data_IF_541187918020
#
_entry.id   IF_541187918020
#
_cell.length_a   1.000
_cell.length_b   1.000
_cell.length_c   1.000
_cell.angle_alpha   90.00
_cell.angle_beta   90.00
_cell.angle_gamma   90.00
#
_symmetry.space_group_name_H-M   'P 1'
#
loop_
_entity.id
_entity.type
_entity.pdbx_description
1 polymer ?
#
# COMPACT_ATOMS: atom_id res chain seq x y z
N UNK A 1 19.15 4.16 14.98
CA UNK A 1 19.39 3.08 15.80
C UNK A 1 19.87 3.77 17.11
N UNK A 2 18.89 3.64 17.98
CA UNK A 2 19.67 4.18 19.74
C UNK A 2 21.05 3.84 20.04
N UNK A 3 21.83 5.32 20.51
CA UNK A 3 22.96 4.63 21.05
C UNK A 3 22.85 3.83 21.84
N UNK A 4 24.23 2.66 22.00
CA UNK A 4 24.40 1.80 22.68
C UNK A 4 23.50 0.59 22.93
N UNK A 5 22.82 0.11 21.64
CA UNK A 5 21.97 -0.72 21.68
C UNK A 5 22.85 -2.01 21.21
N UNK A 6 22.71 -3.03 22.14
CA UNK A 6 23.52 -3.82 22.47
C UNK A 6 23.20 -4.90 20.93
N UNK A 7 22.15 -5.29 20.11
CA UNK A 7 22.50 -5.65 18.74
C UNK A 7 23.11 -4.44 18.07
N UNK A 8 23.75 -5.66 16.82
CA UNK A 8 24.24 -4.35 15.77
C UNK A 8 23.19 -4.20 14.81
N UNK A 9 23.36 -2.62 14.25
CA UNK A 9 22.32 -1.93 13.66
C UNK A 9 21.86 -2.96 12.35
N UNK A 10 22.09 -3.61 11.48
CA UNK A 10 21.90 -4.89 10.48
C UNK A 10 21.40 -5.96 11.33
N UNK A 11 21.21 -5.94 12.45
CA UNK A 11 20.34 -7.34 13.09
C UNK A 11 18.69 -5.93 13.43
N UNK A 12 18.55 -4.83 14.36
CA UNK A 12 17.55 -4.45 14.22
C UNK A 12 17.14 -3.71 12.65
N UNK A 13 18.02 -3.71 11.52
CA UNK A 13 17.10 -3.37 10.32
C UNK A 13 16.13 -4.77 10.01
N UNK A 14 17.24 -5.65 10.18
CA UNK A 14 16.76 -6.96 9.19
C UNK A 14 15.48 -6.92 10.29
N UNK A 15 15.41 -7.34 11.67
CA UNK A 15 14.31 -7.43 12.90
C UNK A 15 13.22 -6.12 12.13
N UNK A 16 13.57 -5.24 11.96
CA UNK A 16 12.19 -4.66 11.54
C UNK A 16 11.98 -4.65 10.20
N UNK A 17 12.26 -4.97 9.41
CA UNK A 17 12.35 -5.44 7.43
C UNK A 17 10.97 -6.44 7.93
N UNK A 18 11.74 -7.72 8.55
CA UNK A 18 10.97 -8.35 8.31
C UNK A 18 9.65 -8.74 9.29
N UNK A 19 9.31 -8.13 10.86
CA UNK A 19 8.14 -7.61 11.21
C UNK A 19 7.30 -6.74 10.43
N UNK A 20 7.88 -6.36 9.66
CA UNK A 20 6.84 -5.25 9.15
C UNK A 20 6.39 -6.38 7.64
N UNK A 21 7.44 -6.81 6.88
CA UNK A 21 6.97 -7.73 5.67
C UNK A 21 6.36 -8.81 6.18
N UNK A 22 6.41 -9.44 7.21
CA UNK A 22 4.94 -10.32 8.02
C UNK A 22 3.88 -10.31 8.29
N UNK A 23 3.47 -8.89 8.71
CA UNK A 23 2.40 -8.17 8.90
C UNK A 23 1.85 -7.79 7.81
N UNK A 24 2.52 -6.90 6.94
CA UNK A 24 1.86 -6.37 5.50
C UNK A 24 1.68 -7.86 4.44
N UNK A 25 2.62 -8.77 4.57
CA UNK A 25 2.17 -10.22 3.91
C UNK A 25 0.61 -10.41 4.19
N UNK A 26 0.14 -10.11 5.33
CA UNK A 26 -1.69 -10.79 5.89
C UNK A 26 -2.12 -9.53 5.69
N UNK A 27 -1.83 -8.24 6.27
CA UNK A 27 -2.59 -7.40 5.89
C UNK A 27 -2.22 -5.86 5.80
N UNK A 28 -1.97 -5.40 4.33
CA UNK A 28 -0.91 -4.60 4.19
C UNK A 28 -1.74 -2.92 4.43
N UNK A 29 -2.89 -2.75 4.64
CA UNK A 29 -3.73 -1.62 5.57
C UNK A 29 -3.15 -1.61 6.67
N UNK A 30 -3.30 -2.55 7.36
CA UNK A 30 -2.97 -2.48 9.28
C UNK A 30 -1.92 -2.03 9.27
N UNK A 31 -2.09 -1.21 10.09
CA UNK A 31 -0.77 -0.36 11.21
C UNK A 31 0.54 -1.07 11.37
N UNK A 32 1.60 -0.73 11.26
CA UNK A 32 2.92 -1.88 11.57
C UNK A 32 3.56 -1.17 12.86
N UNK A 33 2.71 -0.31 13.53
CA UNK A 33 3.14 0.45 15.00
C UNK A 33 2.80 -1.06 16.03
N UNK A 34 3.48 -0.46 17.01
CA UNK A 34 3.80 -1.41 18.36
C UNK A 34 4.31 -3.22 18.02
N UNK A 35 4.56 -3.22 16.80
CA UNK A 35 5.21 -4.28 16.30
C UNK A 35 6.52 -4.91 17.11
N UNK A 36 6.83 -6.28 17.79
CA UNK A 36 7.84 -6.02 18.34
C UNK A 36 8.87 -6.50 17.39
N UNK A 37 9.82 -5.75 17.90
CA UNK A 37 11.59 -6.45 17.06
C UNK A 37 12.15 -7.45 17.77
N UNK A 38 11.69 -8.77 17.45
CA UNK A 38 11.96 -10.16 18.05
C UNK A 38 13.42 -10.20 17.69
N UNK A 39 13.62 -10.48 18.77
CA UNK A 39 15.29 -11.20 19.38
C UNK A 39 16.31 -9.47 19.83
N UNK A 40 15.48 -8.52 19.72
CA UNK A 40 16.45 -6.82 19.77
C UNK A 40 16.53 -6.82 20.85
N UNK A 41 17.29 -6.34 21.25
CA UNK A 41 17.75 -6.11 22.90
C UNK A 41 17.79 -4.34 22.73
N UNK A 42 16.90 -3.86 23.94
CA UNK A 42 16.97 -2.43 24.00
C UNK A 42 17.98 -1.93 24.32
N UNK A 43 18.47 -0.45 23.83
CA UNK A 43 19.37 0.33 24.37
C UNK A 43 19.19 0.67 26.32
N UNK A 44 20.20 0.76 26.96
CA UNK A 44 20.15 1.19 27.91
C UNK A 44 19.18 2.27 28.40
N UNK A 45 18.79 2.33 29.78
CA UNK A 45 17.27 3.62 29.77
C UNK A 45 17.69 4.83 29.45
N UNK A 46 19.27 5.45 29.55
CA UNK A 46 19.55 6.91 29.61
C UNK A 46 20.39 6.99 28.39
N UNK A 47 20.01 6.02 27.46
CA UNK A 47 20.33 6.05 26.29
C UNK A 47 19.36 5.76 24.92
N UNK A 48 18.15 5.71 25.27
CA UNK A 48 17.61 5.67 24.52
C UNK A 48 17.14 7.05 23.78
N UNK A 49 16.71 7.24 22.27
CA UNK A 49 15.59 8.43 22.33
C UNK A 49 14.57 8.69 23.05
N UNK A 50 14.82 10.06 23.25
CA UNK A 50 13.37 10.79 24.07
C UNK A 50 12.46 11.40 22.91
N UNK A 51 11.14 11.54 23.16
CA UNK A 51 9.99 11.44 22.27
C UNK A 51 10.70 12.86 20.98
N UNK A 52 11.02 13.42 21.62
CA UNK A 52 11.71 14.80 20.67
C UNK A 52 12.63 14.46 19.64
N UNK A 53 13.30 13.54 20.65
CA UNK A 53 14.32 13.01 19.18
C UNK A 53 13.86 11.98 18.25
N UNK A 54 13.02 11.05 18.36
CA UNK A 54 12.32 10.65 17.69
C UNK A 54 11.25 11.26 16.61
N UNK A 55 10.70 12.17 17.63
CA UNK A 55 9.93 13.42 16.26
C UNK A 55 10.42 13.85 15.58
N UNK A 56 11.95 14.29 15.60
CA UNK A 56 13.00 15.24 14.81
C UNK A 56 13.33 13.77 13.90
N UNK A 57 13.38 12.96 13.87
CA UNK A 57 13.73 11.97 13.05
C UNK A 57 12.46 11.49 12.10
N UNK A 58 11.48 11.18 12.64
CA UNK A 58 10.11 11.11 11.71
C UNK A 58 9.92 12.62 10.89
N UNK A 59 10.12 13.66 11.52
CA UNK A 59 10.20 15.08 10.42
C UNK A 59 11.36 15.19 9.16
N UNK A 60 12.10 14.22 9.56
CA UNK A 60 13.26 14.14 8.34
C UNK A 60 13.08 12.74 7.85
N UNK A 61 11.68 12.23 7.37
CA UNK A 61 11.43 10.91 6.85
C UNK A 61 12.50 9.76 7.54
N UNK A 62 12.62 9.22 8.78
CA UNK A 62 13.68 8.15 8.91
C UNK A 62 12.55 7.49 9.91
N UNK A 63 12.29 6.29 9.64
CA UNK A 63 11.30 5.25 10.53
C UNK A 63 11.64 5.02 11.94
N UNK A 64 11.37 4.88 12.65
CA UNK A 64 11.31 4.98 14.38
C UNK A 64 10.92 4.16 15.26
N UNK A 65 11.75 3.43 15.99
CA UNK A 65 11.34 2.82 16.98
C UNK A 65 11.38 3.20 18.60
N UNK A 66 10.29 2.38 19.16
CA UNK A 66 10.86 2.77 20.47
C UNK A 66 10.74 1.75 21.75
N UNK A 67 10.92 1.66 22.98
CA UNK A 67 11.51 0.44 23.45
C UNK A 67 9.99 0.68 24.97
N UNK A 68 9.38 -0.39 25.01
CA UNK A 68 8.17 -0.30 26.08
C UNK A 68 8.30 -1.74 26.82
N UNK A 69 8.47 -1.97 28.14
CA UNK A 69 8.47 -2.96 28.93
C UNK A 69 9.29 -3.66 28.80
N UNK A 70 10.46 -2.87 28.48
CA UNK A 70 12.08 -3.88 28.34
C UNK A 70 11.92 -4.59 26.46
N UNK A 71 10.96 -3.91 25.74
CA UNK A 71 10.64 -4.42 24.18
C UNK A 71 10.98 -3.39 23.28
N UNK A 72 11.92 -3.31 22.13
CA UNK A 72 12.01 -2.71 21.16
C UNK A 72 10.53 -3.06 20.46
N UNK A 73 10.10 -1.90 19.90
CA UNK A 73 8.42 -1.90 18.86
C UNK A 73 8.72 -0.84 17.91
N UNK A 74 7.75 -1.35 16.94
CA UNK A 74 8.24 -0.33 15.12
C UNK A 74 7.15 1.02 16.56
N UNK A 75 7.49 2.07 16.25
CA UNK A 75 6.70 3.86 16.16
C UNK A 75 6.24 3.84 15.44
N UNK A 76 6.58 4.23 14.26
CA UNK A 76 5.68 4.67 13.16
C UNK A 76 7.00 4.01 11.36
N UNK A 77 6.41 3.48 10.71
CA UNK A 77 7.21 2.53 9.34
C UNK A 77 7.07 3.87 8.31
N UNK A 78 7.59 4.72 8.38
CA UNK A 78 7.69 5.62 7.05
C UNK A 78 8.60 5.93 5.92
N UNK A 79 8.44 6.15 5.42
CA UNK A 79 9.45 6.35 4.26
C UNK A 79 10.33 7.66 4.65
N UNK A 80 11.28 7.57 3.20
CA UNK A 80 11.81 9.03 3.08
C UNK A 80 11.05 9.96 2.09
N UNK A 81 10.49 9.71 1.94
CA UNK A 81 9.28 10.90 0.83
C UNK A 81 8.14 11.73 2.17
N UNK A 82 9.30 13.34 1.70
CA UNK A 82 8.37 14.31 1.92
C UNK A 82 7.90 15.30 1.14
N UNK A 83 8.21 15.34 -0.32
CA UNK A 83 8.08 16.42 -1.19
C UNK A 83 7.57 15.71 -2.50
N UNK A 84 6.87 16.51 -3.00
CA UNK A 84 6.41 15.98 -4.48
C UNK A 84 7.17 16.06 -5.44
N UNK A 85 7.02 16.01 -6.56
CA UNK A 85 8.02 16.11 -8.02
C UNK A 85 8.71 17.55 -7.89
N UNK A 86 7.59 18.70 -7.53
CA UNK A 86 7.67 19.94 -7.65
C UNK A 86 7.78 21.06 -6.63
N UNK A 87 8.56 20.20 -5.34
CA UNK A 87 9.13 20.43 -4.27
C UNK A 87 8.67 20.79 -3.47
N UNK A 88 7.24 20.87 -3.43
CA UNK A 88 6.40 21.22 -2.21
C UNK A 88 6.35 20.45 -1.11
N UNK A 89 6.07 20.70 -0.19
CA UNK A 89 5.26 19.51 0.95
C UNK A 89 4.41 18.81 0.79
N UNK A 90 4.95 17.03 0.81
CA UNK A 90 3.57 16.24 0.55
C UNK A 90 4.01 15.01 1.27
N UNK A 91 2.96 14.32 2.02
CA UNK A 91 2.59 13.41 2.79
C UNK A 91 2.37 11.83 2.12
N UNK A 92 1.64 12.43 1.00
CA UNK A 92 1.05 11.19 0.32
C UNK A 92 1.12 9.89 0.48
N UNK A 93 2.59 9.58 0.17
CA UNK A 93 3.62 8.40 0.36
C UNK A 93 4.70 8.23 1.34
N UNK A 94 4.25 9.01 2.72
CA UNK A 94 4.64 8.99 3.66
C UNK A 94 5.04 7.71 4.61
N UNK A 95 3.56 7.17 4.67
CA UNK A 95 3.58 5.84 5.30
C UNK A 95 3.30 4.55 4.55
N UNK A 96 4.71 3.81 5.04
CA UNK A 96 5.25 2.56 4.52
C UNK A 96 3.66 1.81 3.64
N UNK A 97 3.24 1.93 4.72
CA UNK A 97 1.61 0.57 4.37
C UNK A 97 0.58 1.40 3.47
N UNK A 98 0.66 3.19 3.07
CA UNK A 98 0.50 3.48 2.10
C UNK A 98 0.43 2.90 0.57
N UNK A 99 2.10 2.95 0.67
CA UNK A 99 2.50 2.11 -0.97
C UNK A 99 1.95 0.79 -0.82
N UNK A 100 2.38 -0.21 0.27
CA UNK A 100 1.73 -1.18 0.52
C UNK A 100 0.45 -1.64 -0.27
N UNK A 101 -0.15 -0.87 0.59
CA UNK A 101 -1.80 -1.18 0.02
C UNK A 101 -1.81 -0.50 -1.08
N UNK A 102 -1.19 0.44 -2.05
CA UNK A 102 -1.35 0.60 -2.94
C UNK A 102 -0.99 -0.47 -4.49
N UNK A 103 -0.01 -1.03 -3.53
CA UNK A 103 0.48 -2.22 -4.50
C UNK A 103 0.10 -3.38 -4.38
N UNK A 104 -0.81 -3.75 -3.03
CA UNK A 104 -1.39 -5.04 -3.19
C UNK A 104 -3.03 -4.47 -4.13
N UNK A 105 -3.50 -3.33 -4.23
CA UNK A 105 -4.80 -2.88 -5.22
C UNK A 105 -4.12 -3.55 -6.39
N UNK A 106 -3.08 -3.01 -6.76
CA UNK A 106 -2.54 -2.82 -8.28
C UNK A 106 -2.39 -3.87 -8.66
N UNK A 107 -2.03 -5.05 -8.08
CA UNK A 107 -1.17 -6.24 -8.46
C UNK A 107 -2.79 -7.69 -7.89
N UNK A 108 -3.50 -6.61 -7.34
CA UNK A 108 -4.93 -8.00 -7.51
C UNK A 108 -5.92 -7.20 -8.59
N UNK A 109 -5.61 -6.35 -9.09
CA UNK A 109 -6.62 -6.04 -10.51
C UNK A 109 -5.77 -6.71 -11.42
N UNK A 110 -4.22 -6.43 -11.73
CA UNK A 110 -3.60 -7.23 -12.19
C UNK A 110 -4.08 -8.71 -12.84
N UNK A 111 -4.16 -9.16 -11.30
CA UNK A 111 -4.35 -10.98 -11.33
C UNK A 111 -5.74 -11.05 -11.90
N UNK A 112 -7.11 -10.29 -11.09
CA UNK A 112 -8.13 -10.58 -11.51
C UNK A 112 -8.16 -10.40 -13.13
N UNK A 113 -7.60 -9.32 -13.91
CA UNK A 113 -7.94 -9.26 -15.40
C UNK A 113 -6.68 -10.01 -16.18
N UNK A 114 -5.84 -10.34 -15.78
CA UNK A 114 -5.30 -11.37 -16.28
C UNK A 114 -6.16 -12.65 -16.43
N UNK A 115 -6.15 -12.82 -15.23
CA UNK A 115 -6.78 -14.37 -15.37
C UNK A 115 -7.94 -14.80 -15.25
N UNK A 116 -8.78 -13.78 -15.46
CA UNK A 116 -10.24 -14.06 -15.91
C UNK A 116 -10.29 -13.58 -17.32
N UNK A 117 -9.46 -12.93 -18.34
CA UNK A 117 -9.92 -12.61 -19.52
C UNK A 117 -8.59 -12.62 -20.32
N UNK A 118 -7.74 -14.25 -19.88
CA UNK A 118 -6.74 -14.55 -20.79
C UNK A 118 -6.78 -14.95 -22.38
N UNK A 119 -6.25 -14.04 -23.43
CA UNK A 119 -6.82 -14.15 -24.96
C UNK A 119 -8.29 -13.67 -25.41
N UNK A 120 -8.54 -12.90 -24.54
CA UNK A 120 -9.82 -11.98 -24.74
C UNK A 120 -9.31 -11.08 -25.58
N UNK A 121 -10.25 -10.96 -26.80
CA UNK A 121 -10.32 -9.74 -27.83
C UNK A 121 -10.83 -8.94 -27.18
N UNK A 122 -10.37 -7.32 -27.71
CA UNK A 122 -10.58 -6.25 -27.23
C UNK A 122 -11.81 -5.75 -28.22
N UNK A 123 -13.17 -5.47 -27.84
CA UNK A 123 -13.91 -4.55 -28.71
C UNK A 123 -14.51 -3.65 -28.00
N UNK A 124 -15.21 -2.60 -28.81
CA UNK A 124 -15.74 -1.46 -28.59
C UNK A 124 -16.96 -1.63 -27.70
N UNK A 125 -17.06 -0.62 -26.85
CA UNK A 125 -18.94 -0.82 -26.00
C UNK A 125 -19.44 -1.53 -27.31
N UNK A 126 -20.72 -1.46 -27.13
CA UNK A 126 -21.77 -1.89 -27.85
C UNK A 126 -21.93 -2.91 -29.15
N UNK A 127 -20.62 -3.19 -28.86
CA UNK A 127 -20.31 -4.02 -30.25
C UNK A 127 -20.98 -5.69 -30.03
N UNK A 128 -22.33 -5.69 -31.07
CA UNK A 128 -22.63 -7.13 -31.08
C UNK A 128 -22.02 -8.55 -31.27
N UNK A 129 -21.77 -9.56 -30.49
CA UNK A 129 -20.83 -10.52 -30.42
C UNK A 129 -21.83 -11.70 -30.19
N UNK A 130 -21.93 -13.32 -30.79
CA UNK A 130 -22.40 -14.43 -30.18
C UNK A 130 -21.84 -14.65 -28.84
N UNK A 131 -22.59 -15.47 -28.16
CA UNK A 131 -22.92 -16.48 -26.82
C UNK A 131 -21.46 -16.77 -27.07
N UNK A 132 -20.84 -16.99 -25.98
CA UNK A 132 -19.57 -17.86 -25.63
C UNK A 132 -18.20 -17.36 -26.57
N UNK A 133 -18.24 -16.42 -27.42
CA UNK A 133 -16.55 -15.77 -27.49
C UNK A 133 -16.17 -14.92 -26.61
N UNK A 134 -14.36 -15.29 -27.01
CA UNK A 134 -13.67 -14.83 -25.96
C UNK A 134 -13.57 -12.73 -26.23
N UNK A 135 -14.37 -12.13 -25.70
CA UNK A 135 -14.76 -10.73 -26.02
C UNK A 135 -14.71 -10.01 -24.80
N UNK A 136 -13.81 -8.71 -24.39
CA UNK A 136 -13.96 -8.15 -23.38
C UNK A 136 -14.33 -6.43 -24.06
N UNK A 137 -14.83 -5.59 -23.21
CA UNK A 137 -15.15 -4.58 -24.01
C UNK A 137 -14.72 -3.54 -22.23
N UNK A 138 -14.32 -2.26 -22.30
CA UNK A 138 -13.97 -1.56 -21.54
C UNK A 138 -15.32 -1.25 -20.50
N UNK A 139 -16.57 -1.28 -21.02
CA UNK A 139 -17.54 -1.75 -19.50
C UNK A 139 -17.60 -2.60 -18.80
N UNK A 140 -17.07 -3.57 -19.65
CA UNK A 140 -17.09 -5.15 -18.88
C UNK A 140 -15.51 -5.25 -18.01
N UNK A 141 -14.55 -4.70 -18.17
CA UNK A 141 -13.45 -4.69 -17.63
C UNK A 141 -13.96 -3.37 -16.18
N UNK A 142 -14.62 -2.08 -16.86
CA UNK A 142 -15.20 -1.51 -15.33
C UNK A 142 -15.82 -2.26 -14.57
N UNK A 143 -16.89 -2.96 -14.41
CA UNK A 143 -17.43 -3.83 -14.08
C UNK A 143 -16.67 -4.89 -13.02
N UNK A 144 -16.01 -5.36 -13.68
CA UNK A 144 -14.84 -6.15 -13.00
C UNK A 144 -14.32 -5.47 -12.14
N UNK A 145 -13.53 -4.62 -12.36
CA UNK A 145 -12.87 -3.36 -11.77
C UNK A 145 -13.99 -3.34 -10.07
N UNK A 146 -14.84 -2.54 -10.63
CA UNK A 146 -15.60 -2.48 -9.24
C UNK A 146 -16.16 -3.27 -8.54
N UNK A 147 -16.02 -4.65 -8.94
CA UNK A 147 -16.53 -5.35 -8.69
C UNK A 147 -15.20 -6.26 -7.47
N UNK A 148 -14.30 -5.83 -8.02
CA UNK A 148 -13.42 -6.32 -6.56
C UNK A 148 -12.69 -5.27 -5.97
N UNK A 149 -13.51 -4.13 -6.53
CA UNK A 149 -12.99 -3.09 -4.84
C UNK A 149 -13.67 -3.01 -4.23
N UNK A 150 -15.36 -3.59 -4.68
CA UNK A 150 -16.45 -4.00 -3.21
C UNK A 150 -15.47 -5.08 -2.11
N UNK A 151 -15.24 -6.17 -3.03
CA UNK A 151 -14.30 -7.16 -1.92
C UNK A 151 -13.09 -6.59 -1.57
N UNK A 152 -12.22 -5.68 -1.85
CA UNK A 152 -11.54 -4.92 -0.84
C UNK A 152 -11.60 -4.24 -0.05
N UNK A 153 -12.88 -3.77 -0.26
CA UNK A 153 -13.63 -2.63 0.62
C UNK A 153 -14.25 -3.49 1.72
N UNK A 154 -14.81 -4.99 1.67
CA UNK A 154 -15.47 -6.29 2.03
C UNK A 154 -14.33 -6.16 2.86
N UNK A 155 -13.09 -6.12 3.26
CA UNK A 155 -11.67 -6.28 3.62
C UNK A 155 -11.11 -5.48 4.76
N UNK A 156 -11.47 -4.15 4.54
CA UNK A 156 -11.50 -2.87 4.88
C UNK A 156 -10.00 -2.90 4.48
N UNK A 157 -9.18 -2.72 3.22
CA UNK A 157 -8.38 -1.80 2.26
C UNK A 157 -8.44 -0.38 1.53
N UNK A 158 -10.18 -0.80 1.43
CA UNK A 158 -10.64 0.61 0.85
C UNK A 158 -11.64 0.54 1.15
N UNK A 159 -12.26 1.95 0.94
CA UNK A 159 -13.58 2.37 1.49
C UNK A 159 -14.42 3.23 0.42
N UNK A 160 -15.66 3.95 0.39
CA UNK A 160 -16.24 4.71 -0.24
C UNK A 160 -16.20 4.08 -1.78
N UNK A 161 -16.64 2.63 -2.14
CA UNK A 161 -17.43 2.16 -3.52
C UNK A 161 -17.95 3.03 -4.39
N UNK A 162 -18.72 3.81 -3.83
CA UNK A 162 -19.91 4.12 -4.96
C UNK A 162 -19.14 5.17 -5.22
N UNK A 163 -17.92 6.33 -4.89
CA UNK A 163 -17.53 7.73 -4.66
C UNK A 163 -15.90 6.75 -6.13
N UNK A 164 -15.51 5.74 -5.27
CA UNK A 164 -14.96 4.87 -6.50
C UNK A 164 -15.55 4.93 -8.33
N UNK A 165 -16.23 4.33 -8.23
CA UNK A 165 -17.38 3.85 -8.94
C UNK A 165 -17.62 5.20 -10.10
N UNK A 166 -18.33 6.39 -8.94
CA UNK A 166 -17.97 7.62 -10.05
C UNK A 166 -17.03 7.80 -10.68
N UNK A 167 -15.68 7.88 -10.46
CA UNK A 167 -14.26 8.29 -11.09
C UNK A 167 -13.56 7.72 -11.63
N UNK A 168 -13.87 6.46 -11.62
CA UNK A 168 -13.45 5.28 -12.10
C UNK A 168 -13.11 5.52 -13.81
N UNK A 169 -12.44 5.58 -15.02
CA UNK A 169 -12.50 5.93 -16.04
C UNK A 169 -12.06 4.89 -16.62
N UNK A 170 -12.70 3.77 -17.38
CA UNK A 170 -12.20 2.63 -18.67
C UNK A 170 -12.25 3.00 -19.41
N UNK A 171 -11.39 2.88 -20.90
CA UNK A 171 -11.57 3.71 -21.96
C UNK A 171 -10.42 2.66 -22.78
N UNK A 172 -10.73 2.64 -24.27
CA UNK A 172 -9.99 2.10 -25.19
C UNK A 172 -9.22 2.96 -25.42
N UNK A 173 -7.75 2.95 -25.59
CA UNK A 173 -7.03 3.65 -25.78
C UNK A 173 -7.04 4.14 -27.50
N UNK A 174 -6.85 5.21 -27.25
CA UNK A 174 -7.00 6.13 -29.00
C UNK A 174 -5.52 5.79 -30.14
N UNK A 175 -5.00 5.89 -29.45
CA UNK A 175 -3.57 5.50 -30.31
C UNK A 175 -3.04 3.95 -30.62
N UNK A 176 -3.21 2.92 -29.41
CA UNK A 176 -3.41 1.75 -29.86
C UNK A 176 -4.85 0.68 -29.48
N UNK A 177 -5.44 0.01 -30.59
CA UNK A 177 -6.56 -0.22 -29.86
C UNK A 177 -6.61 -1.11 -29.35
N UNK A 178 -5.49 -2.33 -29.34
CA UNK A 178 -5.20 -3.59 -28.70
C UNK A 178 -4.97 -3.00 -26.93
N UNK A 179 -5.18 -1.90 -26.78
CA UNK A 179 -4.80 -1.51 -25.34
C UNK A 179 -6.35 -0.81 -24.08
N UNK A 180 -6.48 -0.94 -23.11
CA UNK A 180 -7.20 -0.37 -22.50
C UNK A 180 -6.63 0.34 -20.82
N UNK A 181 -7.14 1.91 -21.56
CA UNK A 181 -6.65 2.87 -20.02
C UNK A 181 -7.10 2.33 -18.94
N UNK A 182 -6.74 2.72 -18.02
CA UNK A 182 -7.81 2.45 -16.84
C UNK A 182 -7.05 3.98 -15.73
N UNK A 183 -7.81 4.76 -15.51
CA UNK A 183 -7.79 6.03 -14.42
C UNK A 183 -8.34 5.25 -13.27
N UNK A 184 -7.60 4.83 -12.12
CA UNK A 184 -8.03 4.11 -10.96
C UNK A 184 -7.71 5.07 -9.37
N UNK A 185 -9.01 5.81 -8.97
CA UNK A 185 -9.01 6.61 -7.79
C UNK A 185 -8.85 6.11 -6.76
N UNK A 186 -8.30 5.27 -5.87
CA UNK A 186 -8.88 4.19 -4.81
C UNK A 186 -8.93 5.15 -3.27
N UNK A 187 -9.88 4.85 -3.02
CA UNK A 187 -9.85 5.93 -1.53
C UNK A 187 -9.40 4.37 -0.47
N UNK A 188 -8.08 4.34 0.29
CA UNK A 188 -7.60 3.81 0.81
C UNK A 188 -8.46 4.05 2.60
N UNK A 189 -8.11 2.83 2.97
CA UNK A 189 -8.68 3.07 4.50
C UNK A 189 -7.84 3.85 5.65
N UNK A 190 -7.83 4.71 6.25
CA UNK A 190 -6.89 5.05 7.24
C UNK A 190 -6.94 4.98 8.30
N UNK A 191 -5.26 5.22 8.61
CA UNK A 191 -4.75 4.51 9.39
C UNK A 191 -4.94 4.70 10.98
N UNK A 192 -5.53 4.26 11.99
CA UNK A 192 -5.62 5.29 13.57
C UNK A 192 -4.12 4.92 14.23
N UNK A 193 -3.77 6.77 14.78
CA UNK A 193 -2.93 6.81 15.37
C UNK A 193 -2.93 7.12 16.63
#
# INVERSE_FOLDING_TARGET
>A
VEPDVPSIAVEVLAAYGAQNAAKISIDPARPTQTLELIGITSAPYGKRFVMEERQILLNNGIATQYTEAGYMRVERAITTYQKNRFGDADNSYLDSETLHTLAYILRALRTRITSKYPRHKLASDGTRFGAGQAVVTPSIIRGEIISLYKQLEDKAIVENTALFAKYLIVERNKDDPNRVDVLLPPDLVNQLR
#
